data_IF_066106341415
#
_entry.id   IF_066106341415
#
_cell.length_a   1.000
_cell.length_b   1.000
_cell.length_c   1.000
_cell.angle_alpha   90.00
_cell.angle_beta   90.00
_cell.angle_gamma   90.00
#
_symmetry.space_group_name_H-M   'P 1'
#
loop_
_entity.id
_entity.type
_entity.pdbx_description
1 polymer ?
#
# COMPACT_ATOMS: atom_id res chain seq x y z
N UNK A 1 8.22 0.34 -16.58
CA UNK A 1 6.88 -0.14 -15.49
C UNK A 1 7.16 0.80 -14.53
N UNK A 2 6.38 1.71 -14.38
CA UNK A 2 6.64 2.19 -12.69
C UNK A 2 6.12 1.50 -11.51
N UNK A 3 7.48 0.96 -10.79
CA UNK A 3 7.62 -0.23 -10.01
C UNK A 3 7.24 0.51 -8.67
N UNK A 4 6.26 1.52 -8.57
CA UNK A 4 6.49 2.19 -7.57
C UNK A 4 4.95 1.93 -6.63
N UNK A 5 3.73 1.48 -7.68
CA UNK A 5 2.52 1.15 -7.14
C UNK A 5 3.02 -0.92 -6.65
N UNK A 6 3.62 -1.18 -6.62
CA UNK A 6 3.71 -2.68 -6.79
C UNK A 6 2.76 -2.79 -4.94
N UNK A 7 2.37 -4.19 -4.78
CA UNK A 7 1.96 -4.35 -3.67
C UNK A 7 3.01 -5.62 -3.18
N UNK A 8 2.79 -6.26 -1.87
CA UNK A 8 3.64 -7.41 -1.26
C UNK A 8 3.50 -8.57 -1.84
N UNK A 9 2.02 -8.69 -2.96
CA UNK A 9 1.58 -9.63 -3.82
C UNK A 9 2.36 -9.85 -4.82
N UNK A 10 2.71 -8.47 -5.18
CA UNK A 10 3.43 -8.73 -6.67
C UNK A 10 2.83 -8.15 -7.22
N UNK A 11 0.98 -7.67 -7.17
CA UNK A 11 0.43 -6.94 -7.97
C UNK A 11 0.22 -5.85 -7.77
N UNK A 12 -0.05 -4.71 -9.04
CA UNK A 12 -0.08 -3.52 -8.62
C UNK A 12 -1.16 -3.22 -8.03
N UNK A 13 -0.99 -1.83 -6.84
CA UNK A 13 -2.00 -1.61 -6.21
C UNK A 13 -2.80 -0.64 -6.79
N UNK A 14 -4.21 -0.28 -7.37
CA UNK A 14 -4.65 0.65 -8.15
C UNK A 14 -5.30 2.15 -6.64
N UNK A 15 -4.26 3.14 -6.89
CA UNK A 15 -4.45 3.99 -5.84
C UNK A 15 -5.99 5.00 -5.79
N UNK A 16 -7.08 4.36 -6.93
CA UNK A 16 -8.45 4.88 -7.33
C UNK A 16 -8.95 4.18 -6.13
N UNK A 17 -8.64 2.64 -5.80
CA UNK A 17 -9.52 1.94 -5.02
C UNK A 17 -9.51 2.02 -3.69
N UNK A 18 -10.36 1.88 -2.96
CA UNK A 18 -10.59 1.72 -1.74
C UNK A 18 -9.98 1.03 -0.85
N UNK A 19 -9.74 0.16 -1.47
CA UNK A 19 -8.45 -1.18 -0.84
C UNK A 19 -7.65 -1.29 -0.94
N UNK A 20 -7.22 -0.06 -1.06
CA UNK A 20 -5.87 0.81 -1.36
C UNK A 20 -5.77 1.55 -0.07
N UNK A 21 -4.04 1.49 -0.16
CA UNK A 21 -3.87 2.52 1.15
C UNK A 21 -2.56 2.46 0.80
N UNK A 22 -1.87 4.09 1.10
CA UNK A 22 -0.47 4.44 0.46
C UNK A 22 0.42 4.47 1.97
N UNK A 23 1.60 3.82 2.09
CA UNK A 23 2.34 4.11 3.32
C UNK A 23 2.89 5.65 3.47
N UNK A 24 3.16 6.05 4.70
CA UNK A 24 3.42 7.25 5.20
C UNK A 24 4.31 7.47 5.48
N UNK A 25 5.77 6.37 5.19
CA UNK A 25 6.92 6.57 5.75
C UNK A 25 7.65 7.31 4.56
N UNK A 26 8.15 8.01 4.82
CA UNK A 26 9.26 8.57 3.91
C UNK A 26 10.33 7.64 3.18
N UNK A 27 10.60 7.60 2.14
CA UNK A 27 11.44 6.91 1.27
C UNK A 27 10.77 5.55 1.32
N UNK A 28 9.34 4.95 1.61
CA UNK A 28 8.96 3.31 1.28
C UNK A 28 9.10 2.68 -0.36
N UNK A 29 9.68 2.11 -0.60
CA UNK A 29 10.17 1.59 -1.70
C UNK A 29 8.81 1.13 -2.39
N UNK A 30 7.70 1.05 -1.41
CA UNK A 30 6.44 0.31 -1.76
C UNK A 30 5.55 0.93 -1.61
N UNK A 31 5.18 2.00 -2.22
CA UNK A 31 4.23 3.24 -1.62
C UNK A 31 2.57 2.56 -1.64
N UNK A 32 2.28 1.77 -2.20
CA UNK A 32 1.04 1.49 -1.95
C UNK A 32 0.74 -0.36 -1.59
N UNK A 33 -0.29 -0.48 -0.94
CA UNK A 33 -0.52 -1.88 -0.19
C UNK A 33 -2.38 -1.69 -0.36
N UNK A 34 -2.36 -3.12 -0.60
CA UNK A 34 -4.15 -3.56 -0.88
C UNK A 34 -4.20 -3.82 0.86
N UNK A 35 -5.45 -3.28 1.62
CA UNK A 35 -5.49 -3.53 2.57
C UNK A 35 -5.86 -5.00 3.02
N UNK A 36 -5.98 -5.93 1.67
CA UNK A 36 -6.11 -7.21 2.34
C UNK A 36 -4.96 -7.65 2.47
N UNK A 37 -3.82 -7.26 1.94
CA UNK A 37 -2.50 -7.50 2.42
C UNK A 37 -1.56 -7.47 3.39
N UNK A 38 -2.03 -6.95 3.72
CA UNK A 38 -1.53 -6.32 5.24
C UNK A 38 -2.60 -6.41 6.40
N UNK A 39 -3.79 -7.14 6.07
CA UNK A 39 -4.30 -8.09 6.81
C UNK A 39 -5.36 -6.89 7.70
N UNK A 40 -5.48 -5.62 7.11
CA UNK A 40 -6.48 -4.47 7.21
C UNK A 40 -7.72 -4.73 6.36
N UNK A 41 -8.62 -4.17 7.74
CA UNK A 41 -10.20 -4.29 7.20
C UNK A 41 -10.92 -2.31 6.27
N UNK A 42 -9.86 -1.84 7.22
CA UNK A 42 -9.92 0.01 7.24
C UNK A 42 -8.59 0.79 6.54
N UNK A 43 -8.35 1.40 5.81
CA UNK A 43 -6.95 2.45 5.57
C UNK A 43 -7.38 3.23 6.84
N UNK A 44 -6.25 3.19 8.07
CA UNK A 44 -5.96 3.64 8.89
C UNK A 44 -5.53 5.17 8.25
N UNK A 45 -5.63 6.46 9.07
CA UNK A 45 -5.24 7.92 8.89
C UNK A 45 -3.41 8.17 8.73
N UNK A 46 -2.88 7.27 9.45
CA UNK A 46 -1.36 7.28 9.57
C UNK A 46 -0.71 6.49 9.69
N UNK A 47 -1.38 5.25 8.77
CA UNK A 47 -0.45 4.17 8.68
C UNK A 47 0.73 3.90 7.85
N UNK A 48 1.83 2.99 8.28
CA UNK A 48 3.27 3.08 7.50
C UNK A 48 3.16 1.54 7.83
N UNK A 49 4.02 0.97 6.55
CA UNK A 49 4.08 -0.42 6.86
C UNK A 49 5.50 -0.70 7.95
N UNK A 50 5.55 -1.61 8.69
CA UNK A 50 6.29 -2.85 9.17
C UNK A 50 7.82 -2.96 8.38
N UNK A 51 8.58 -2.10 7.76
CA UNK A 51 9.92 -2.01 7.25
C UNK A 51 10.67 -3.35 7.25
#
# INVERSE_FOLDING_TARGET
>A
IDALNGCLCGLVADPSSEDVLKCKQSGCETQFYHLQCISLEWAPRNWVCEA
#
